data_IF_763857018372
#
_entry.id   IF_763857018372
#
_cell.length_a   1.000
_cell.length_b   1.000
_cell.length_c   1.000
_cell.angle_alpha   90.00
_cell.angle_beta   90.00
_cell.angle_gamma   90.00
#
_symmetry.space_group_name_H-M   'P 1'
#
loop_
_entity.id
_entity.type
_entity.pdbx_description
1 polymer ?
#
# COMPACT_ATOMS: atom_id res chain seq x y z
N UNK A 1 -40.03 14.03 -26.53
CA UNK A 1 -38.90 14.50 -25.69
C UNK A 1 -39.13 13.47 -24.61
N UNK A 2 -38.13 12.63 -24.37
CA UNK A 2 -38.28 11.47 -23.41
C UNK A 2 -37.26 12.27 -22.28
N UNK A 3 -37.12 11.90 -21.14
CA UNK A 3 -36.64 11.81 -19.84
C UNK A 3 -35.54 11.05 -19.76
N UNK A 4 -33.66 11.44 -19.82
CA UNK A 4 -32.59 10.68 -20.21
C UNK A 4 -32.48 9.99 -18.49
N UNK A 5 -32.26 8.43 -18.66
CA UNK A 5 -32.86 7.10 -17.76
C UNK A 5 -31.52 7.58 -16.63
N UNK A 6 -30.24 8.27 -16.60
CA UNK A 6 -29.22 8.34 -15.75
C UNK A 6 -29.42 9.52 -15.11
N UNK A 7 -29.77 10.54 -15.49
CA UNK A 7 -29.97 12.07 -14.72
C UNK A 7 -31.34 12.78 -14.75
N UNK A 8 -32.15 12.36 -15.41
CA UNK A 8 -33.62 13.34 -15.55
C UNK A 8 -33.57 14.31 -16.25
N UNK A 9 -32.27 14.46 -17.37
CA UNK A 9 -32.90 15.64 -18.33
C UNK A 9 -32.95 15.50 -19.33
N UNK A 10 -33.45 16.41 -20.48
CA UNK A 10 -33.96 16.38 -21.65
C UNK A 10 -33.17 15.21 -22.61
N UNK A 11 -33.82 14.39 -23.08
CA UNK A 11 -32.86 13.53 -24.22
C UNK A 11 -34.04 13.25 -25.68
N UNK A 12 -33.15 12.48 -26.63
CA UNK A 12 -33.40 12.41 -27.94
C UNK A 12 -33.39 10.56 -27.98
N UNK A 13 -33.06 9.83 -26.84
CA UNK A 13 -32.77 8.53 -26.90
C UNK A 13 -32.55 8.24 -25.18
N UNK A 14 -32.09 6.92 -24.99
CA UNK A 14 -32.00 7.05 -23.55
C UNK A 14 -31.46 7.12 -22.45
N UNK A 15 -30.21 7.82 -23.23
CA UNK A 15 -29.05 9.19 -22.14
C UNK A 15 -28.99 10.52 -23.28
N UNK A 16 -29.34 11.19 -22.52
CA UNK A 16 -28.70 12.51 -23.35
C UNK A 16 -27.40 12.62 -23.48
N UNK A 17 -27.19 13.73 -23.72
CA UNK A 17 -25.81 13.93 -24.47
C UNK A 17 -24.62 14.27 -23.67
N UNK A 18 -25.19 14.94 -22.36
CA UNK A 18 -24.09 14.59 -21.09
C UNK A 18 -23.77 13.76 -20.93
N UNK A 19 -24.18 12.50 -20.86
CA UNK A 19 -24.64 11.59 -20.51
C UNK A 19 -23.49 10.73 -21.38
N UNK A 20 -23.72 10.58 -22.55
CA UNK A 20 -23.05 10.35 -23.85
C UNK A 20 -21.46 10.63 -23.37
N UNK A 21 -21.54 11.54 -23.24
CA UNK A 21 -19.82 12.18 -23.33
C UNK A 21 -19.13 12.06 -22.21
N UNK A 22 -19.72 11.44 -20.91
CA UNK A 22 -19.13 10.72 -19.95
C UNK A 22 -18.92 9.78 -20.05
N UNK A 23 -19.57 8.55 -20.73
CA UNK A 23 -19.06 7.07 -21.21
C UNK A 23 -18.02 7.50 -22.13
N UNK A 24 -18.35 8.39 -23.92
CA UNK A 24 -17.11 8.57 -24.44
C UNK A 24 -15.97 9.01 -23.49
N UNK A 25 -15.46 10.32 -23.31
CA UNK A 25 -15.19 10.10 -21.87
C UNK A 25 -14.23 9.60 -21.24
N UNK A 26 -15.14 8.75 -20.93
CA UNK A 26 -14.30 7.73 -19.64
C UNK A 26 -13.90 6.32 -20.83
N UNK A 27 -14.14 6.32 -21.88
CA UNK A 27 -13.97 4.85 -22.94
C UNK A 27 -12.78 5.43 -23.82
N UNK A 28 -12.61 6.69 -24.26
CA UNK A 28 -11.05 7.23 -24.50
C UNK A 28 -10.34 7.00 -23.36
N UNK A 29 -10.15 7.38 -22.22
CA UNK A 29 -9.12 7.32 -20.81
C UNK A 29 -8.63 5.60 -20.68
N UNK A 30 -9.84 4.78 -21.09
CA UNK A 30 -9.79 3.69 -20.65
C UNK A 30 -8.27 3.05 -20.84
N UNK A 31 -8.61 2.73 -22.30
CA UNK A 31 -7.25 1.92 -22.76
C UNK A 31 -5.48 2.16 -22.11
N UNK A 32 -5.74 3.61 -21.81
CA UNK A 32 -4.41 3.46 -21.01
C UNK A 32 -4.32 2.83 -19.45
N UNK A 33 -5.73 3.06 -18.90
CA UNK A 33 -5.72 2.64 -17.19
C UNK A 33 -6.14 0.92 -17.62
N UNK A 34 -6.56 0.42 -18.25
CA UNK A 34 -6.70 -0.99 -18.60
C UNK A 34 -5.20 -1.43 -18.73
N UNK A 35 -4.30 -0.89 -19.55
CA UNK A 35 -2.68 -1.24 -19.98
C UNK A 35 -2.06 -1.26 -18.52
N UNK A 36 -1.90 -0.56 -17.49
CA UNK A 36 -1.61 -0.30 -16.33
C UNK A 36 -2.20 -1.12 -15.24
N UNK A 37 -3.60 -1.33 -15.43
CA UNK A 37 -3.97 -2.28 -14.72
C UNK A 37 -3.38 -3.78 -14.79
N UNK A 38 -3.24 -4.22 -16.28
CA UNK A 38 -2.73 -5.38 -16.95
C UNK A 38 -1.34 -5.80 -15.77
N UNK A 39 -0.41 -4.35 -16.51
CA UNK A 39 1.28 -4.22 -15.51
C UNK A 39 0.99 -4.66 -13.94
N UNK A 40 0.22 -4.14 -13.41
CA UNK A 40 -0.34 -3.94 -11.86
C UNK A 40 -0.94 -5.16 -11.54
N UNK A 41 -1.85 -6.06 -12.45
CA UNK A 41 -2.16 -7.53 -12.16
C UNK A 41 -1.02 -8.54 -12.44
N UNK A 42 -0.54 -8.64 -13.42
CA UNK A 42 1.38 -9.43 -13.42
C UNK A 42 2.26 -8.96 -12.61
N UNK A 43 2.17 -7.85 -11.79
CA UNK A 43 3.08 -7.43 -10.87
C UNK A 43 4.28 -6.38 -11.76
N UNK A 44 4.15 -5.96 -12.67
CA UNK A 44 5.32 -5.31 -13.65
C UNK A 44 4.97 -4.11 -13.29
N UNK A 45 4.30 -3.09 -12.22
CA UNK A 45 4.28 -1.75 -12.11
C UNK A 45 5.40 -1.40 -11.20
N UNK A 46 6.52 -2.12 -10.99
CA UNK A 46 8.07 -1.56 -10.08
C UNK A 46 9.05 -1.22 -11.47
N UNK A 47 9.10 -0.81 -12.23
CA UNK A 47 9.96 -0.09 -13.17
C UNK A 47 10.06 1.43 -13.01
N UNK A 48 10.35 2.23 -12.50
CA UNK A 48 10.55 3.54 -11.63
C UNK A 48 11.72 3.00 -11.21
N UNK A 49 13.10 3.86 -11.93
CA UNK A 49 14.05 3.78 -11.89
C UNK A 49 14.84 4.43 -10.74
N UNK A 50 14.09 5.46 -10.29
CA UNK A 50 14.05 6.45 -9.07
C UNK A 50 14.06 5.68 -7.42
N UNK A 51 13.09 4.17 -7.66
CA UNK A 51 12.97 3.86 -6.34
C UNK A 51 14.18 3.39 -5.67
N UNK A 52 14.39 3.45 -4.54
CA UNK A 52 15.55 3.15 -4.25
C UNK A 52 15.52 1.37 -4.25
N UNK A 53 16.34 0.30 -4.09
CA UNK A 53 16.09 -0.98 -3.98
C UNK A 53 15.86 -1.58 -2.47
N UNK A 54 14.55 -1.42 -2.45
CA UNK A 54 14.65 -1.66 -0.88
C UNK A 54 14.74 -3.13 -1.33
N UNK A 55 15.58 -3.55 -0.91
CA UNK A 55 15.96 -5.02 -0.63
C UNK A 55 14.59 -5.60 0.53
N UNK A 56 13.77 -5.41 0.36
CA UNK A 56 12.72 -6.66 0.47
C UNK A 56 13.35 -8.14 -0.25
N UNK A 57 14.00 -8.72 0.45
CA UNK A 57 14.23 -10.06 -0.32
C UNK A 57 12.77 -10.22 -1.00
N UNK A 58 12.89 -10.95 -1.90
CA UNK A 58 11.81 -11.86 -2.46
C UNK A 58 11.25 -12.72 -1.24
N UNK A 59 10.06 -12.73 -0.81
CA UNK A 59 9.67 -13.59 -0.22
C UNK A 59 9.57 -14.59 -1.17
N UNK A 60 10.42 -15.70 -1.35
CA UNK A 60 10.36 -16.46 -1.85
C UNK A 60 9.48 -17.90 -0.92
N UNK A 61 8.66 -18.12 -0.99
CA UNK A 61 7.73 -19.13 -0.50
C UNK A 61 8.63 -19.94 -0.45
N UNK A 62 9.49 -20.52 0.53
CA UNK A 62 10.47 -21.52 0.90
C UNK A 62 9.18 -22.43 0.54
N UNK A 63 9.89 -23.71 0.04
CA UNK A 63 8.91 -25.02 -0.18
C UNK A 63 8.44 -25.64 1.03
N UNK A 64 8.86 -25.04 2.17
CA UNK A 64 8.74 -26.08 3.96
C UNK A 64 7.72 -24.94 4.38
N UNK A 65 7.42 -23.76 4.13
CA UNK A 65 6.25 -23.02 4.53
C UNK A 65 4.89 -23.62 3.90
N UNK A 66 3.86 -24.27 5.17
CA UNK A 66 2.67 -24.79 4.65
C UNK A 66 1.93 -23.56 4.74
N UNK A 67 0.83 -23.72 3.94
CA UNK A 67 -0.04 -22.44 3.29
C UNK A 67 -1.13 -22.20 5.01
N UNK A 68 -0.66 -23.03 5.60
CA UNK A 68 -1.51 -23.17 7.13
C UNK A 68 -0.95 -21.94 8.14
N UNK A 69 0.66 -22.01 7.77
CA UNK A 69 1.00 -21.15 8.73
C UNK A 69 0.75 -19.63 9.00
N UNK A 70 0.35 -19.07 7.32
CA UNK A 70 -0.11 -18.01 7.56
C UNK A 70 -1.88 -17.40 7.89
N UNK A 71 -2.59 -18.82 7.87
CA UNK A 71 -3.75 -19.00 8.44
C UNK A 71 -3.75 -18.88 10.27
N UNK A 72 -3.81 -17.64 10.64
CA UNK A 72 -3.88 -17.18 11.97
C UNK A 72 -5.33 -16.83 12.52
N UNK A 73 -5.67 -16.54 13.79
CA UNK A 73 -6.16 -18.18 14.82
C UNK A 73 -7.25 -18.14 14.61
N UNK A 74 -8.43 -19.06 15.58
CA UNK A 74 -9.97 -19.54 15.47
C UNK A 74 -10.26 -17.44 16.08
N UNK A 75 -11.17 -17.56 15.67
CA UNK A 75 -12.19 -16.26 15.63
C UNK A 75 -12.43 -16.10 17.22
N UNK A 76 -12.37 -14.60 17.72
CA UNK A 76 -12.86 -14.23 19.06
C UNK A 76 -14.08 -14.37 18.93
N UNK A 77 -14.79 -14.69 20.43
CA UNK A 77 -16.00 -15.48 21.13
C UNK A 77 -17.05 -14.40 20.49
N UNK A 78 -16.81 -13.30 19.91
CA UNK A 78 -18.11 -11.93 19.85
C UNK A 78 -18.48 -12.11 18.14
N UNK A 79 -17.64 -13.04 16.99
CA UNK A 79 -18.01 -13.17 15.66
C UNK A 79 -19.21 -13.69 15.17
N UNK A 80 -19.94 -12.73 15.10
CA UNK A 80 -21.83 -13.39 14.84
C UNK A 80 -21.77 -14.27 13.34
N UNK A 81 -21.23 -13.80 12.43
CA UNK A 81 -21.09 -15.08 11.15
C UNK A 81 -19.69 -15.51 11.15
N UNK A 82 -19.55 -16.92 11.73
CA UNK A 82 -17.79 -17.68 11.25
C UNK A 82 -17.80 -17.74 9.69
N UNK A 83 -19.13 -17.97 9.14
CA UNK A 83 -18.93 -18.69 7.37
C UNK A 83 -18.77 -16.73 6.77
N UNK A 84 -18.87 -16.03 7.19
CA UNK A 84 -18.71 -14.68 6.09
C UNK A 84 -17.31 -14.57 6.83
N UNK A 85 -16.75 -14.84 7.95
CA UNK A 85 -15.65 -14.34 8.55
C UNK A 85 -14.65 -15.66 8.24
N UNK A 86 -14.66 -16.51 8.12
CA UNK A 86 -13.98 -17.12 7.18
C UNK A 86 -13.73 -16.94 5.96
N UNK A 87 -14.68 -16.67 4.92
CA UNK A 87 -14.94 -16.90 3.51
C UNK A 87 -13.75 -15.43 3.19
N UNK A 88 -14.19 -14.29 4.07
CA UNK A 88 -13.23 -13.29 3.97
C UNK A 88 -11.69 -13.49 4.52
N UNK A 89 -11.39 -13.89 5.66
CA UNK A 89 -10.04 -15.07 5.96
C UNK A 89 -9.53 -15.52 4.45
N UNK A 90 -10.04 -16.74 4.39
CA UNK A 90 -9.52 -17.60 3.14
C UNK A 90 -9.32 -16.54 1.64
N UNK A 91 -10.04 -15.33 1.71
CA UNK A 91 -10.03 -14.48 0.66
C UNK A 91 -8.74 -13.96 0.21
N UNK A 92 -8.25 -13.37 1.81
CA UNK A 92 -7.22 -12.74 2.51
C UNK A 92 -5.49 -12.83 1.85
N UNK A 93 -5.71 -14.40 2.35
CA UNK A 93 -4.52 -15.68 2.80
C UNK A 93 -4.18 -16.19 1.12
N UNK A 94 -5.46 -15.90 0.23
CA UNK A 94 -5.04 -16.20 -1.22
C UNK A 94 -4.76 -14.81 -1.44
N UNK A 95 -5.21 -14.14 -1.52
CA UNK A 95 -4.79 -12.72 -2.27
C UNK A 95 -2.99 -12.21 -1.36
N UNK A 96 -3.07 -12.64 -0.62
CA UNK A 96 -1.26 -12.46 0.44
C UNK A 96 -0.44 -13.45 -0.30
N UNK A 97 -0.81 -14.96 -0.52
CA UNK A 97 0.00 -15.78 -1.60
C UNK A 97 -0.09 -15.32 -3.01
N UNK A 98 -0.86 -15.08 -4.12
CA UNK A 98 -0.88 -14.13 -5.06
C UNK A 98 0.15 -13.09 -5.09
N UNK A 99 0.10 -11.99 -4.33
CA UNK A 99 0.66 -11.26 -4.19
C UNK A 99 2.44 -11.71 -3.77
N UNK A 100 2.44 -12.47 -2.97
CA UNK A 100 4.02 -12.88 -2.99
C UNK A 100 4.95 -13.39 -4.30
N UNK A 101 3.61 -14.35 -5.43
CA UNK A 101 3.84 -14.60 -6.51
C UNK A 101 4.07 -13.59 -7.30
N UNK A 102 3.88 -12.12 -7.01
CA UNK A 102 3.93 -11.07 -7.64
C UNK A 102 2.33 -10.54 -8.36
N UNK A 103 1.78 -11.24 -8.25
CA UNK A 103 0.43 -11.10 -9.00
C UNK A 103 -0.03 -10.56 -8.27
N UNK A 104 -1.12 -9.24 -8.49
CA UNK A 104 -2.11 -8.41 -8.10
C UNK A 104 -3.67 -8.74 -7.70
N UNK A 105 -4.01 -9.98 -7.34
CA UNK A 105 -5.35 -10.15 -7.15
C UNK A 105 -6.33 -9.39 -7.18
N UNK A 106 -6.90 -8.71 -6.75
CA UNK A 106 -7.73 -7.74 -6.95
C UNK A 106 -8.01 -6.71 -7.86
N UNK A 107 -6.62 -6.49 -8.93
CA UNK A 107 -6.38 -5.75 -10.00
C UNK A 107 -6.70 -6.59 -11.17
N UNK A 108 -6.76 -8.07 -11.12
CA UNK A 108 -6.59 -8.99 -11.91
C UNK A 108 -8.15 -9.34 -12.54
N UNK A 109 -8.73 -9.45 -10.47
CA UNK A 109 -10.36 -9.75 -10.62
C UNK A 109 -11.33 -8.01 -11.77
N UNK A 110 -10.52 -7.20 -11.19
CA UNK A 110 -11.00 -5.78 -11.75
C UNK A 110 -11.10 -6.14 -12.82
N UNK A 111 -9.74 -6.92 -14.06
CA UNK A 111 -9.54 -6.45 -14.99
C UNK A 111 -10.41 -7.46 -15.98
N UNK A 112 -10.37 -8.81 -15.04
CA UNK A 112 -11.97 -9.58 -15.82
C UNK A 112 -12.69 -9.26 -15.59
N UNK A 113 -13.53 -8.64 -14.38
CA UNK A 113 -14.62 -7.84 -14.40
C UNK A 113 -15.17 -6.74 -15.53
N UNK A 114 -14.13 -5.75 -15.54
CA UNK A 114 -14.00 -4.94 -16.90
C UNK A 114 -14.04 -5.46 -18.08
N UNK A 115 -13.01 -6.61 -18.48
CA UNK A 115 -13.56 -7.55 -19.97
C UNK A 115 -14.91 -8.08 -20.44
N UNK A 116 -14.82 -8.45 -19.00
CA UNK A 116 -16.46 -9.39 -19.48
C UNK A 116 -18.01 -8.03 -19.71
N UNK A 117 -17.91 -7.11 -18.89
CA UNK A 117 -18.48 -5.92 -18.93
C UNK A 117 -18.47 -5.26 -20.35
N UNK A 118 -17.46 -5.16 -20.77
CA UNK A 118 -17.33 -4.39 -22.04
C UNK A 118 -17.56 -5.52 -23.21
N UNK A 119 -17.07 -6.67 -22.86
CA UNK A 119 -17.72 -7.42 -24.44
C UNK A 119 -18.58 -8.21 -24.16
N UNK A 120 -19.75 -7.91 -23.43
CA UNK A 120 -21.06 -8.05 -22.97
C UNK A 120 -21.98 -7.28 -23.74
N UNK A 121 -21.80 -6.06 -23.53
CA UNK A 121 -22.10 -4.65 -24.20
C UNK A 121 -21.88 -4.78 -25.81
N UNK A 122 -20.60 -5.41 -26.14
CA UNK A 122 -20.20 -5.60 -28.21
C UNK A 122 -20.99 -6.50 -27.82
N UNK A 123 -21.20 -7.71 -27.24
CA UNK A 123 -22.00 -9.02 -28.25
C UNK A 123 -23.68 -8.18 -28.08
N UNK A 124 -24.18 -7.36 -27.06
CA UNK A 124 -25.29 -6.77 -27.43
C UNK A 124 -25.63 -6.11 -28.22
N UNK A 125 -24.82 -5.01 -28.98
CA UNK A 125 -24.59 -4.56 -30.25
C UNK A 125 -24.53 -4.97 -31.58
N UNK A 126 -23.66 -6.04 -30.87
CA UNK A 126 -23.80 -6.84 -32.43
C UNK A 126 -25.08 -7.41 -32.57
N UNK A 127 -25.90 -8.06 -31.76
CA UNK A 127 -26.93 -9.35 -31.63
C UNK A 127 -28.12 -8.36 -32.12
N UNK A 128 -28.00 -7.00 -31.72
CA UNK A 128 -29.06 -6.22 -32.01
C UNK A 128 -29.25 -5.57 -33.26
N UNK A 129 -28.14 -5.79 -34.28
CA UNK A 129 -27.54 -4.81 -35.60
C UNK A 129 -27.79 -6.51 -36.26
N UNK A 130 -27.88 -7.44 -35.80
CA UNK A 130 -27.32 -8.53 -36.76
C UNK A 130 -26.01 -8.66 -37.67
N UNK A 131 -24.86 -8.29 -36.95
CA UNK A 131 -23.68 -8.31 -37.35
C UNK A 131 -22.47 -9.29 -36.51
N UNK A 132 -21.76 -9.91 -36.71
CA UNK A 132 -21.16 -10.94 -36.17
C UNK A 132 -20.11 -9.69 -35.28
N UNK A 133 -20.01 -10.65 -34.02
CA UNK A 133 -19.18 -9.76 -33.45
C UNK A 133 -17.73 -9.92 -33.58
N UNK A 134 -17.03 -8.72 -33.02
CA UNK A 134 -15.29 -8.69 -33.36
C UNK A 134 -14.76 -9.61 -33.15
N UNK A 135 -13.51 -9.81 -33.35
CA UNK A 135 -12.59 -10.80 -32.72
C UNK A 135 -11.38 -10.16 -31.68
N UNK A 136 -11.99 -9.28 -31.12
CA UNK A 136 -11.10 -8.60 -29.75
C UNK A 136 -10.72 -9.23 -28.65
N UNK A 137 -8.99 -9.30 -28.65
CA UNK A 137 -8.39 -9.98 -27.66
C UNK A 137 -8.18 -9.68 -26.32
N UNK A 138 -8.23 -8.00 -26.56
CA UNK A 138 -8.09 -7.12 -25.32
C UNK A 138 -8.91 -6.24 -25.42
N UNK A 139 -8.70 -5.83 -24.02
CA UNK A 139 -9.90 -4.88 -23.35
C UNK A 139 -10.01 -3.67 -23.83
N UNK A 140 -8.29 -3.05 -24.05
CA UNK A 140 -8.43 -1.72 -24.57
C UNK A 140 -8.89 -1.73 -25.90
N UNK A 141 -8.97 -3.10 -27.01
CA UNK A 141 -9.29 -2.74 -27.93
C UNK A 141 -11.10 -2.84 -28.13
N UNK A 142 -11.90 -3.32 -26.97
CA UNK A 142 -13.16 -3.59 -26.44
C UNK A 142 -13.53 -2.02 -26.04
N UNK A 143 -12.71 -1.19 -25.30
CA UNK A 143 -12.81 0.09 -25.09
C UNK A 143 -12.95 1.13 -26.22
N UNK A 144 -12.16 0.80 -27.12
CA UNK A 144 -11.71 2.12 -28.40
C UNK A 144 -13.53 1.68 -29.56
N UNK A 145 -13.78 0.65 -29.35
CA UNK A 145 -14.73 -0.07 -30.41
C UNK A 145 -15.55 0.82 -29.68
N UNK A 146 -16.20 0.47 -28.12
CA UNK A 146 -17.23 1.44 -28.09
C UNK A 146 -17.11 2.68 -27.92
N UNK A 147 -16.27 3.12 -28.01
CA UNK A 147 -16.18 5.16 -27.46
C UNK A 147 -16.50 5.42 -29.22
N UNK A 148 -15.88 4.62 -30.58
CA UNK A 148 -16.75 4.79 -32.04
C UNK A 148 -18.33 4.82 -32.13
N UNK A 149 -19.10 3.80 -31.04
CA UNK A 149 -20.44 3.41 -31.40
C UNK A 149 -21.35 4.55 -30.06
N UNK A 150 -21.04 5.32 -29.75
CA UNK A 150 -21.44 6.11 -28.59
C UNK A 150 -22.04 6.31 -29.08
N UNK A 151 -22.82 6.31 -29.91
CA UNK A 151 -24.62 7.14 -30.51
C UNK A 151 -25.18 5.48 -30.06
N UNK A 152 -24.80 4.62 -30.69
CA UNK A 152 -25.46 3.15 -30.35
C UNK A 152 -25.75 2.72 -29.08
N UNK A 153 -24.85 2.49 -28.02
CA UNK A 153 -24.42 2.86 -27.10
C UNK A 153 -25.55 3.36 -25.78
N UNK A 154 -25.78 5.04 -26.32
CA UNK A 154 -26.81 5.35 -25.82
C UNK A 154 -28.25 5.56 -25.68
N UNK A 155 -28.35 4.74 -27.25
CA UNK A 155 -29.85 5.13 -27.36
C UNK A 155 -30.05 2.87 -26.90
N UNK A 156 -29.13 2.24 -26.57
CA UNK A 156 -29.96 1.04 -26.36
C UNK A 156 -30.48 0.81 -24.83
N UNK A 157 -31.25 -0.36 -24.34
CA UNK A 157 -32.00 -0.62 -23.38
C UNK A 157 -30.58 -0.25 -22.15
N UNK A 158 -30.68 -0.23 -20.82
CA UNK A 158 -29.93 -0.27 -20.06
C UNK A 158 -28.21 0.55 -20.09
N UNK A 159 -28.47 1.46 -21.10
CA UNK A 159 -27.19 2.45 -21.25
C UNK A 159 -27.08 3.16 -19.76
N UNK A 160 -28.22 3.60 -19.42
CA UNK A 160 -27.69 4.18 -17.67
C UNK A 160 -26.90 3.07 -16.69
N UNK A 161 -27.73 1.91 -16.40
CA UNK A 161 -27.08 0.98 -16.02
C UNK A 161 -25.41 0.96 -16.31
N UNK A 162 -25.25 0.51 -17.68
CA UNK A 162 -23.84 0.56 -18.22
C UNK A 162 -22.70 1.90 -17.75
N UNK A 163 -23.58 3.17 -17.72
CA UNK A 163 -23.12 4.27 -17.55
C UNK A 163 -22.41 4.09 -16.14
N UNK A 164 -23.27 3.74 -15.01
CA UNK A 164 -23.06 3.51 -14.05
C UNK A 164 -21.87 2.35 -13.86
N UNK A 165 -22.18 1.51 -14.20
CA UNK A 165 -20.89 0.34 -13.92
C UNK A 165 -19.72 0.65 -14.44
N UNK A 166 -19.47 1.36 -15.74
CA UNK A 166 -18.32 1.67 -16.43
C UNK A 166 -17.56 2.78 -15.47
N UNK A 167 -18.70 3.74 -14.62
CA UNK A 167 -18.02 4.95 -13.63
C UNK A 167 -17.64 4.06 -12.47
N UNK A 168 -17.90 3.14 -11.96
CA UNK A 168 -18.37 2.46 -10.59
C UNK A 168 -16.34 1.92 -11.07
N UNK A 169 -16.15 0.71 -12.36
CA UNK A 169 -15.45 0.18 -12.46
C UNK A 169 -13.96 1.23 -12.74
N UNK A 170 -14.25 2.42 -13.81
CA UNK A 170 -13.45 3.36 -14.06
C UNK A 170 -12.29 3.80 -12.77
N UNK A 171 -13.52 4.58 -11.55
CA UNK A 171 -12.96 4.80 -10.19
C UNK A 171 -12.19 3.50 -9.89
N UNK A 172 -12.60 2.63 -10.14
CA UNK A 172 -12.08 0.99 -8.96
C UNK A 172 -10.72 0.97 -9.89
N UNK A 173 -10.79 1.60 -10.91
CA UNK A 173 -9.11 1.20 -11.98
C UNK A 173 -8.10 2.33 -11.60
N UNK A 174 -8.72 3.23 -11.04
CA UNK A 174 -8.08 4.56 -10.88
C UNK A 174 -7.36 4.34 -9.66
N UNK A 175 -7.97 3.78 -8.64
CA UNK A 175 -7.47 3.37 -7.30
C UNK A 175 -6.38 2.37 -7.23
N UNK A 176 -6.66 1.33 -7.89
CA UNK A 176 -5.91 0.52 -7.88
C UNK A 176 -4.27 0.96 -8.38
N UNK A 177 -4.69 1.40 -9.97
CA UNK A 177 -3.17 1.69 -10.35
C UNK A 177 -2.88 3.01 -9.78
N UNK A 178 -3.34 3.97 -9.10
CA UNK A 178 -2.89 5.19 -8.47
C UNK A 178 -2.98 4.61 -6.93
N UNK A 179 -2.46 3.72 -6.62
CA UNK A 179 -1.82 2.95 -4.98
C UNK A 179 -1.61 4.52 -4.38
N UNK A 180 -2.02 4.84 -3.77
CA UNK A 180 -1.71 5.89 -2.46
C UNK A 180 -0.39 5.45 -1.61
N UNK A 181 0.68 6.33 -2.24
CA UNK A 181 1.39 6.12 -1.10
C UNK A 181 1.51 6.42 0.46
N UNK A 182 1.46 5.17 1.04
CA UNK A 182 0.87 5.30 2.56
C UNK A 182 1.15 6.51 3.23
N UNK A 183 0.59 7.48 3.95
CA UNK A 183 0.80 8.86 4.83
C UNK A 183 1.58 8.00 6.18
N UNK A 184 2.70 8.36 6.62
CA UNK A 184 3.48 8.09 7.65
C UNK A 184 3.19 9.30 8.69
N UNK A 185 2.63 8.51 9.79
CA UNK A 185 3.12 10.14 10.91
C UNK A 185 3.95 10.68 11.35
N UNK A 186 4.14 12.40 11.59
CA UNK A 186 5.29 13.11 11.75
C UNK A 186 5.38 13.25 13.29
N UNK A 187 4.09 13.46 13.51
CA UNK A 187 3.97 14.03 14.98
C UNK A 187 2.87 14.84 14.91
N UNK A 188 2.71 15.42 16.19
CA UNK A 188 1.82 16.72 16.78
C UNK A 188 2.17 18.07 15.94
N UNK A 189 1.20 18.77 14.88
CA UNK A 189 1.70 20.28 14.73
C UNK A 189 2.08 21.13 15.70
N UNK A 190 3.41 21.50 15.66
CA UNK A 190 3.44 22.56 16.77
C UNK A 190 3.23 24.52 16.42
N UNK A 191 2.23 24.34 15.84
CA UNK A 191 1.76 25.97 15.18
C UNK A 191 0.47 26.06 16.55
N UNK A 192 0.94 27.61 16.94
CA UNK A 192 0.57 28.30 18.16
C UNK A 192 -0.55 28.93 17.11
N UNK A 193 -2.34 28.74 17.58
CA UNK A 193 -3.10 29.85 17.25
C UNK A 193 -4.05 29.76 18.63
N UNK A 194 -4.28 31.37 19.13
CA UNK A 194 -4.89 31.89 20.05
C UNK A 194 -4.32 31.25 21.68
N UNK A 195 -2.95 31.68 21.52
CA UNK A 195 -2.58 31.19 22.68
C UNK A 195 -2.10 29.46 22.70
N UNK A 196 -2.85 28.92 22.43
CA UNK A 196 -2.95 26.81 22.52
C UNK A 196 -1.72 26.65 21.39
N UNK A 197 -1.07 25.28 21.83
CA UNK A 197 -0.62 24.40 20.26
C UNK A 197 -1.78 23.72 19.80
N UNK A 198 -2.14 23.66 18.59
CA UNK A 198 -2.89 22.57 17.61
C UNK A 198 -3.08 21.54 17.98
N UNK A 199 -1.39 20.90 18.19
CA UNK A 199 -1.34 19.58 18.40
C UNK A 199 -2.19 18.52 17.47
N UNK A 200 -2.56 18.99 16.34
CA UNK A 200 -3.37 18.34 15.36
C UNK A 200 -2.25 17.23 15.21
N UNK A 201 -2.20 15.62 14.28
CA UNK A 201 -1.85 14.76 14.12
C UNK A 201 -1.31 15.03 12.84
N UNK A 202 -0.27 15.16 12.38
CA UNK A 202 0.80 15.29 10.94
C UNK A 202 1.21 13.85 10.35
N UNK A 203 -0.04 14.05 9.00
CA UNK A 203 0.99 12.61 7.97
C UNK A 203 1.17 13.21 7.02
N UNK A 204 2.37 12.78 6.06
CA UNK A 204 2.89 13.11 4.86
C UNK A 204 3.35 11.81 4.27
N UNK A 205 3.73 11.83 2.93
CA UNK A 205 4.29 10.69 2.13
C UNK A 205 5.64 10.40 2.84
N UNK A 206 6.47 9.51 3.22
CA UNK A 206 7.46 9.18 3.78
C UNK A 206 8.63 9.86 2.84
N UNK A 207 9.25 10.85 3.89
CA UNK A 207 10.56 11.25 3.11
C UNK A 207 9.88 12.80 2.57
N UNK A 208 8.60 12.83 2.48
CA UNK A 208 8.06 14.33 2.74
C UNK A 208 9.04 15.47 3.51
N UNK A 209 9.51 16.92 2.69
CA UNK A 209 10.46 18.07 3.19
C UNK A 209 9.03 18.64 3.60
N UNK A 210 7.95 19.01 3.41
CA UNK A 210 7.23 19.30 3.96
C UNK A 210 6.05 18.86 4.21
N UNK A 211 4.77 19.65 5.24
CA UNK A 211 3.50 19.00 5.28
C UNK A 211 2.56 20.38 5.74
N UNK A 212 1.48 20.21 5.75
CA UNK A 212 0.49 21.17 5.88
C UNK A 212 -0.41 20.56 6.66
N UNK A 213 -0.67 21.38 8.32
CA UNK A 213 -1.53 20.59 9.08
C UNK A 213 -3.04 21.25 8.37
N UNK A 214 -4.03 20.01 8.21
CA UNK A 214 -5.18 20.17 7.56
C UNK A 214 -6.20 20.92 8.78
N UNK A 215 -5.72 20.82 9.87
CA UNK A 215 -6.92 21.67 11.38
C UNK A 215 -6.29 23.14 11.14
N UNK A 216 -4.83 23.42 11.39
CA UNK A 216 -4.35 24.83 11.17
C UNK A 216 -4.03 25.50 9.94
N UNK A 217 -4.04 24.70 9.15
CA UNK A 217 -3.23 25.34 7.79
C UNK A 217 -1.75 25.71 7.56
N UNK A 218 -1.78 25.72 8.74
CA UNK A 218 0.27 26.25 8.94
C UNK A 218 1.05 25.03 7.97
N UNK A 219 1.99 25.43 7.39
CA UNK A 219 3.49 24.48 6.40
C UNK A 219 4.39 24.41 7.64
N UNK A 220 4.70 23.29 7.41
CA UNK A 220 5.90 22.97 8.32
C UNK A 220 6.87 22.34 7.67
N UNK A 221 8.05 22.36 8.13
CA UNK A 221 9.11 21.28 7.65
C UNK A 221 8.81 20.42 8.38
N UNK A 222 9.52 19.36 7.70
CA UNK A 222 8.69 17.57 8.29
C UNK A 222 10.30 17.86 9.50
N UNK A 223 11.84 18.23 8.77
CA UNK A 223 12.71 17.50 9.41
C UNK A 223 12.35 18.49 10.76
N UNK A 224 12.31 19.58 10.83
CA UNK A 224 11.76 20.90 12.11
C UNK A 224 10.53 19.97 12.87
N UNK A 225 9.62 19.81 12.53
CA UNK A 225 8.34 18.72 13.35
C UNK A 225 9.42 17.59 14.15
N UNK A 226 10.25 16.80 13.32
CA UNK A 226 10.76 15.42 13.97
C UNK A 226 11.99 15.85 14.84
N UNK A 227 12.43 17.05 14.42
CA UNK A 227 13.83 17.44 16.08
C UNK A 227 12.89 17.98 16.79
N UNK A 228 11.90 18.97 16.46
CA UNK A 228 11.07 19.47 17.96
C UNK A 228 10.66 18.48 18.94
N UNK A 229 9.66 16.67 17.85
CA UNK A 229 9.09 16.16 18.65
C UNK A 229 10.21 14.99 19.03
N UNK A 230 11.58 15.16 18.63
CA UNK A 230 12.40 13.80 19.14
C UNK A 230 13.43 14.92 20.29
N UNK A 231 13.44 16.09 19.89
CA UNK A 231 14.45 16.70 21.08
C UNK A 231 14.36 16.27 22.25
N UNK A 232 15.38 16.11 23.10
CA UNK A 232 15.24 15.75 24.40
C UNK A 232 14.46 14.67 24.58
N UNK A 233 14.38 13.94 23.42
CA UNK A 233 13.67 12.27 23.97
C UNK A 233 14.62 11.49 23.82
N UNK A 234 15.90 11.63 23.84
CA UNK A 234 16.97 10.51 23.64
C UNK A 234 16.92 9.33 24.83
N UNK A 235 16.83 9.83 26.17
CA UNK A 235 16.31 9.19 27.24
C UNK A 235 15.01 8.48 26.81
N UNK A 236 14.24 8.72 25.64
CA UNK A 236 12.88 7.46 25.90
C UNK A 236 13.08 6.44 25.38
N UNK A 237 12.20 5.47 25.94
CA UNK A 237 12.21 4.11 26.10
C UNK A 237 11.28 4.38 24.37
N UNK A 238 11.80 3.52 23.93
CA UNK A 238 11.10 2.88 22.86
C UNK A 238 10.72 1.44 21.99
N UNK A 239 9.63 0.61 21.55
CA UNK A 239 9.61 -0.28 21.11
C UNK A 239 10.72 -0.56 19.92
N UNK A 240 11.02 -1.88 19.43
CA UNK A 240 11.40 -2.11 18.17
C UNK A 240 10.69 -1.43 16.83
N UNK A 241 9.63 -1.24 16.68
CA UNK A 241 8.49 -0.67 15.95
C UNK A 241 8.50 0.99 15.70
N UNK A 242 8.43 0.98 17.14
CA UNK A 242 8.38 3.28 17.07
C UNK A 242 9.39 2.95 16.53
N UNK A 243 10.88 2.80 17.14
CA UNK A 243 12.02 3.27 16.60
C UNK A 243 12.38 3.25 15.28
N UNK A 244 12.50 1.85 14.46
CA UNK A 244 11.82 2.20 12.87
C UNK A 244 11.20 3.49 12.58
N UNK A 245 10.06 3.37 13.37
CA UNK A 245 9.63 4.47 12.52
C UNK A 245 10.23 5.83 12.76
N UNK A 246 10.73 6.21 14.16
CA UNK A 246 11.62 7.27 14.54
C UNK A 246 12.59 7.64 13.73
N UNK A 247 13.28 6.60 13.34
CA UNK A 247 14.48 6.61 12.78
C UNK A 247 14.41 6.99 11.27
N UNK A 248 13.21 6.40 10.47
CA UNK A 248 12.90 6.60 9.28
C UNK A 248 12.09 8.07 9.29
N UNK A 249 11.70 8.51 10.25
CA UNK A 249 11.40 9.89 10.05
C UNK A 249 12.09 11.05 10.31
N UNK A 250 13.06 10.91 11.11
CA UNK A 250 14.66 11.25 11.07
C UNK A 250 15.21 11.56 9.73
N UNK A 251 14.88 10.76 8.91
CA UNK A 251 15.90 10.25 7.08
C UNK A 251 17.31 9.49 7.79
N UNK A 252 17.29 8.87 9.07
CA UNK A 252 18.17 7.97 9.28
C UNK A 252 17.62 6.58 9.28
N UNK A 253 16.69 6.21 8.46
CA UNK A 253 16.45 4.70 8.26
C UNK A 253 16.88 3.48 8.76
N UNK A 254 16.98 3.02 9.51
CA UNK A 254 17.52 1.73 9.77
C UNK A 254 16.68 0.44 9.79
N UNK A 255 17.35 -0.92 8.88
CA UNK A 255 16.33 -1.85 8.47
C UNK A 255 16.13 -3.14 9.85
N UNK A 256 15.25 -3.13 9.94
CA UNK A 256 14.32 -4.31 10.93
C UNK A 256 15.55 -5.53 11.29
N UNK A 257 16.21 -5.97 9.89
CA UNK A 257 16.95 -6.80 9.58
C UNK A 257 18.64 -6.55 10.73
N UNK A 258 18.67 -5.11 10.85
CA UNK A 258 20.10 -4.53 11.25
C UNK A 258 19.69 -4.38 12.25
N UNK A 259 18.52 -4.10 12.86
CA UNK A 259 18.15 -3.56 14.25
C UNK A 259 17.92 -4.94 15.09
N UNK A 260 17.58 -5.98 14.52
CA UNK A 260 17.45 -6.79 15.00
C UNK A 260 19.14 -7.48 15.08
N UNK A 261 19.88 -7.58 14.45
CA UNK A 261 21.59 -8.03 14.36
C UNK A 261 21.85 -7.40 15.92
N UNK A 262 21.55 -5.66 15.91
CA UNK A 262 22.12 -5.24 16.84
C UNK A 262 21.63 -6.01 18.78
N UNK A 263 20.72 -6.29 18.29
CA UNK A 263 19.74 -6.86 19.72
C UNK A 263 19.93 -8.58 19.77
N UNK A 264 20.73 -9.02 18.92
CA UNK A 264 20.55 -10.59 18.68
C UNK A 264 22.36 -11.06 19.51
N UNK A 265 22.73 -11.81 20.13
CA UNK A 265 24.27 -12.05 20.66
C UNK A 265 24.36 -13.49 19.44
N UNK A 266 25.91 -12.85 19.09
CA UNK A 266 26.96 -12.96 17.78
C UNK A 266 27.94 -13.86 18.06
N UNK A 267 27.79 -15.64 17.53
CA UNK A 267 28.29 -16.37 17.80
C UNK A 267 29.82 -16.38 16.76
N UNK A 268 31.60 -16.11 17.56
CA UNK A 268 32.55 -16.03 16.59
C UNK A 268 32.49 -17.06 15.98
N UNK A 269 34.14 -17.29 15.54
CA UNK A 269 34.52 -18.43 14.95
C UNK A 269 34.92 -19.62 15.60
N UNK A 270 35.58 -18.79 16.37
CA UNK A 270 36.42 -19.10 17.48
C UNK A 270 35.74 -19.76 18.43
N UNK A 271 34.05 -20.01 18.42
CA UNK A 271 33.40 -20.50 19.43
C UNK A 271 32.74 -19.28 20.59
N UNK A 272 33.35 -18.50 20.88
CA UNK A 272 32.85 -17.26 21.72
C UNK A 272 31.59 -16.63 21.36
N UNK A 273 30.80 -16.30 22.31
CA UNK A 273 29.96 -15.59 21.86
C UNK A 273 29.66 -14.32 22.89
N UNK A 274 29.73 -12.89 21.33
CA UNK A 274 29.69 -11.44 21.64
C UNK A 274 28.08 -11.51 22.01
N UNK A 275 28.21 -10.41 23.31
CA UNK A 275 27.19 -10.10 23.67
C UNK A 275 26.53 -9.18 22.53
N UNK A 276 24.91 -9.20 22.86
CA UNK A 276 24.10 -8.04 21.83
C UNK A 276 24.69 -6.66 22.12
N UNK A 277 25.03 -5.34 20.68
CA UNK A 277 25.40 -4.49 21.01
C UNK A 277 24.10 -3.43 21.31
N UNK A 278 22.92 -4.08 21.09
CA UNK A 278 21.56 -2.77 21.95
C UNK A 278 21.14 -3.95 22.80
N UNK A 279 21.23 -3.36 24.22
CA UNK A 279 20.15 -4.37 24.95
C UNK A 279 18.67 -3.90 25.79
N UNK A 280 17.80 -4.60 25.92
CA UNK A 280 16.75 -4.27 26.27
C UNK A 280 16.29 -3.07 27.45
N UNK A 281 16.29 -2.00 27.77
CA UNK A 281 16.41 -0.99 28.96
C UNK A 281 15.13 -1.51 29.71
N UNK A 282 14.12 -1.68 29.42
CA UNK A 282 12.72 -2.20 29.95
C UNK A 282 11.81 -2.72 29.12
N UNK A 283 10.50 -2.87 29.61
CA UNK A 283 9.23 -4.01 28.64
C UNK A 283 8.22 -3.19 28.66
N UNK A 284 7.53 -3.21 27.58
CA UNK A 284 5.99 -2.36 27.65
C UNK A 284 5.26 -4.19 27.69
N UNK A 285 4.24 -3.96 28.90
CA UNK A 285 3.23 -4.88 28.88
C UNK A 285 2.07 -4.47 27.84
N UNK A 286 1.33 -5.15 27.66
CA UNK A 286 0.27 -5.33 26.86
C UNK A 286 -1.18 -4.31 27.13
N UNK A 287 -1.12 -4.16 28.72
CA UNK A 287 -1.89 -3.21 29.34
C UNK A 287 -0.98 -1.90 29.33
N UNK A 288 0.42 -1.59 28.03
CA UNK A 288 0.96 -0.20 28.01
C UNK A 288 1.85 0.14 28.82
N UNK A 289 1.40 0.00 30.47
CA UNK A 289 2.27 0.03 31.68
C UNK A 289 4.14 -0.49 30.93
N UNK A 290 4.84 0.15 31.53
CA UNK A 290 6.70 -0.14 31.60
C UNK A 290 6.92 -0.58 32.81
N UNK A 291 8.01 -1.48 32.60
CA UNK A 291 8.50 -2.15 33.73
C UNK A 291 10.00 -2.04 33.68
N UNK A 292 11.15 -2.72 34.15
CA UNK A 292 12.58 -2.64 34.31
C UNK A 292 12.61 -4.49 33.37
N UNK A 293 12.09 -5.19 33.84
CA UNK A 293 12.13 -6.85 33.81
C UNK A 293 10.65 -6.77 33.21
N UNK A 294 11.20 -8.28 32.51
CA UNK A 294 10.05 -9.23 32.01
C UNK A 294 9.58 -9.68 33.15
N UNK A 295 8.44 -9.70 32.75
CA UNK A 295 7.11 -10.61 33.27
C UNK A 295 6.54 -11.48 32.87
N UNK A 296 5.91 -11.40 31.33
CA UNK A 296 5.49 -12.41 30.53
C UNK A 296 6.50 -12.61 29.02
N UNK A 297 6.39 -13.81 28.23
CA UNK A 297 6.33 -13.50 27.10
C UNK A 297 5.90 -12.24 26.31
N UNK A 298 4.72 -11.61 26.17
CA UNK A 298 3.77 -10.85 25.62
C UNK A 298 4.01 -9.75 26.00
N UNK A 299 5.78 -9.11 26.99
CA UNK A 299 5.99 -7.97 27.29
C UNK A 299 7.19 -7.93 26.16
N UNK A 300 6.57 -6.45 25.05
CA UNK A 300 7.53 -5.83 24.57
C UNK A 300 8.74 -5.11 24.90
N UNK A 301 9.80 -5.69 24.22
CA UNK A 301 11.46 -5.23 24.83
C UNK A 301 11.37 -3.60 24.41
N UNK A 302 12.05 -2.82 25.18
CA UNK A 302 12.27 -1.23 24.61
C UNK A 302 13.49 -1.18 24.85
N UNK A 303 13.84 0.05 24.26
CA UNK A 303 15.05 0.36 23.55
C UNK A 303 15.27 2.03 24.01
N UNK A 304 16.59 2.86 24.26
CA UNK A 304 16.73 3.71 24.93
C UNK A 304 16.95 4.65 23.13
N UNK A 305 16.38 5.68 23.26
CA UNK A 305 16.43 6.03 21.57
C UNK A 305 18.14 6.39 21.30
N UNK A 306 18.65 6.81 22.40
CA UNK A 306 20.18 7.81 22.68
C UNK A 306 21.32 6.74 22.24
N UNK A 307 20.53 5.32 22.97
CA UNK A 307 21.66 4.18 22.40
C UNK A 307 21.65 3.51 21.09
N UNK A 308 20.77 3.88 20.25
CA UNK A 308 20.41 3.31 19.13
C UNK A 308 21.08 4.47 17.81
N UNK A 309 20.90 5.46 18.01
CA UNK A 309 21.02 6.58 17.80
C UNK A 309 22.57 6.45 17.21
N UNK A 310 23.59 6.44 18.77
CA UNK A 310 24.91 6.29 18.82
C UNK A 310 25.29 4.68 17.73
N UNK A 311 24.70 3.97 18.29
CA UNK A 311 25.28 2.99 17.10
C UNK A 311 24.92 2.69 16.05
N UNK A 312 23.92 3.49 15.41
CA UNK A 312 23.54 4.40 14.01
C UNK A 312 25.08 4.86 13.35
N UNK A 313 25.13 5.89 14.24
CA UNK A 313 26.25 6.76 13.75
C UNK A 313 27.59 6.13 13.48
N UNK A 314 27.97 5.09 14.35
CA UNK A 314 29.30 4.25 14.69
C UNK A 314 29.64 3.15 13.17
N UNK A 315 28.38 3.69 12.57
CA UNK A 315 28.32 2.70 11.05
C UNK A 315 28.85 1.57 11.58
N UNK A 316 29.03 0.38 12.13
CA UNK A 316 29.55 -0.58 12.62
C UNK A 316 29.67 -1.55 11.59
N UNK A 317 28.76 -1.51 10.60
CA UNK A 317 28.31 -2.34 9.21
C UNK A 317 29.89 -2.27 8.25
N UNK A 318 29.96 -1.10 8.10
CA UNK A 318 31.02 -0.19 7.20
C UNK A 318 32.17 -1.05 7.73
N UNK A 319 32.92 -1.81 8.95
CA UNK A 319 34.00 -2.47 9.08
C UNK A 319 34.38 -3.75 8.53
N UNK A 320 33.10 -4.84 8.25
CA UNK A 320 33.55 -6.22 8.31
C UNK A 320 32.22 -6.66 7.44
N UNK A 321 32.24 -6.02 6.04
CA UNK A 321 31.85 -6.60 4.92
C UNK A 321 33.18 -7.40 4.24
N UNK A 322 33.38 -8.81 4.36
CA UNK A 322 34.12 -9.58 3.53
C UNK A 322 34.65 -9.69 2.45
N UNK A 323 34.14 -8.52 1.74
CA UNK A 323 34.17 -8.33 0.37
C UNK A 323 35.55 -7.46 -0.18
N UNK A 324 35.52 -6.78 0.88
CA UNK A 324 37.02 -5.78 1.14
C UNK A 324 38.48 -6.62 1.50
N UNK A 325 37.97 -7.37 2.18
CA UNK A 325 39.15 -8.25 2.66
C UNK A 325 39.61 -9.16 1.40
N UNK A 326 38.61 -9.81 0.75
CA UNK A 326 39.24 -10.88 -0.13
C UNK A 326 39.76 -10.50 -1.16
N UNK A 327 39.56 -8.62 -1.58
CA UNK A 327 40.66 -8.16 -2.36
C UNK A 327 41.95 -7.67 -2.08
N UNK A 328 42.21 -7.87 -0.81
CA UNK A 328 43.85 -7.77 -0.78
C UNK A 328 44.84 -8.57 -0.81
N UNK A 329 43.90 -9.89 -0.54
CA UNK A 329 44.54 -11.19 -0.03
C UNK A 329 44.90 -11.89 -1.80
N UNK A 330 44.47 -11.13 -2.64
CA UNK A 330 44.50 -11.44 -4.17
C UNK A 330 45.57 -10.32 -4.65
N UNK A 331 46.48 -10.40 -4.19
CA UNK A 331 47.84 -8.84 -4.43
C UNK A 331 49.11 -9.08 -4.19
#
# INVERSE_FOLDING_TARGET
MTECHSCGGRAEVVLCGRCQGKIHGILRELPWWLDRLTETAVGQARLDTAARRTTREPMTLHGDDSLASHIEPYPDDNEEDLYEARRARQAAALRHALATGGVHPSAAELLEKVTNMLSMWIRDICETRGVEPPALRYPKLMAVWLAERINTVAGMEGADEFLQELSERFRAIRRIVNRPVPLVPYGPCPAKSGGKRCAAPLRAVSGASTVVCERCKAEHDTADIVDRYLSGRDDQHFTREEILIVMAMRGEPISARTFRSWCTPRKLPDGTTQPPRLRPRGYRRPDGRRGIARHSDDDEPVYLLGDVRKLHQEKPQVKTTGAATRRKAAK
#
